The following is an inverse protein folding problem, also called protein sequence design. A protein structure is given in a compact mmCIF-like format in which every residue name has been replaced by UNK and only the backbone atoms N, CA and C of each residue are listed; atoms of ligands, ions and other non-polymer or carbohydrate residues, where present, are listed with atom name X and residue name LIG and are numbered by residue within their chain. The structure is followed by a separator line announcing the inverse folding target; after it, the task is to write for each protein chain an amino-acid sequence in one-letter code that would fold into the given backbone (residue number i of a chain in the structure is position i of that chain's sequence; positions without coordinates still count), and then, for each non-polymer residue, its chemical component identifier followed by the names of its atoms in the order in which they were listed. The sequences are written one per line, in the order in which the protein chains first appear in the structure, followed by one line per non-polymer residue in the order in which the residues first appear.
data_IF_628888209230
#
_entry.id   IF_628888209230
#
_cell.length_a   1.000
_cell.length_b   1.000
_cell.length_c   1.000
_cell.angle_alpha   90.00
_cell.angle_beta   90.00
_cell.angle_gamma   90.00
#
_symmetry.space_group_name_H-M   'P 1'
#
loop_
_entity.id
_entity.type
_entity.pdbx_description
1 polymer ?
#
# COMPACT_ATOMS: atom_id res chain seq x y z
N UNK A 1 -11.44 15.39 -22.38
CA UNK A 1 -11.82 14.77 -20.98
C UNK A 1 -10.74 14.38 -20.35
N UNK A 2 -10.96 14.26 -19.06
CA UNK A 2 -10.45 13.92 -17.93
C UNK A 2 -10.23 12.66 -18.25
N UNK A 3 -8.90 12.04 -17.30
CA UNK A 3 -8.19 10.57 -17.01
C UNK A 3 -8.98 10.00 -16.44
N UNK A 4 -9.57 8.84 -16.81
CA UNK A 4 -10.35 8.24 -15.46
C UNK A 4 -9.05 7.16 -15.32
N UNK A 5 -8.62 7.33 -13.64
CA UNK A 5 -7.94 6.43 -12.77
C UNK A 5 -8.27 5.50 -11.92
N UNK A 6 -8.11 4.32 -11.54
CA UNK A 6 -8.09 3.48 -10.60
C UNK A 6 -6.69 3.03 -10.20
N UNK A 7 -6.92 2.98 -8.54
CA UNK A 7 -5.77 2.67 -7.98
C UNK A 7 -6.12 1.31 -7.56
N UNK A 8 -4.50 0.30 -7.92
CA UNK A 8 -4.56 -1.24 -7.63
C UNK A 8 -3.92 -1.95 -6.95
N UNK A 9 -4.08 -2.78 -5.85
CA UNK A 9 -3.63 -3.29 -5.25
C UNK A 9 -2.69 -4.99 -5.78
N UNK A 10 -1.64 -5.39 -6.06
CA UNK A 10 -0.92 -6.02 -6.38
C UNK A 10 -0.55 -7.32 -5.48
N UNK A 11 -1.08 -8.64 -5.90
CA UNK A 11 -0.72 -9.52 -5.17
C UNK A 11 -0.32 -10.85 -6.13
N UNK A 12 0.43 -11.91 -5.18
CA UNK A 12 0.62 -12.80 -6.00
C UNK A 12 2.04 -13.26 -6.33
N UNK A 13 2.31 -14.28 -7.46
CA UNK A 13 3.67 -13.61 -8.09
C UNK A 13 4.24 -12.70 -8.74
N UNK A 14 5.25 -12.34 -8.34
CA UNK A 14 6.24 -11.45 -9.00
C UNK A 14 5.92 -11.44 -10.65
N UNK A 15 5.99 -12.59 -11.08
CA UNK A 15 6.05 -12.71 -12.44
C UNK A 15 4.75 -12.72 -13.48
N UNK A 16 3.36 -13.25 -12.47
CA UNK A 16 2.01 -12.88 -12.80
C UNK A 16 0.81 -12.46 -11.71
N UNK A 17 1.58 -10.83 -11.19
CA UNK A 17 0.58 -10.44 -10.16
C UNK A 17 -0.86 -10.68 -10.53
N UNK A 18 -1.80 -10.75 -9.74
CA UNK A 18 -3.31 -10.88 -9.62
C UNK A 18 -3.47 -8.84 -9.90
N UNK A 19 -4.02 -8.41 -9.71
CA UNK A 19 -4.36 -6.67 -9.91
C UNK A 19 -5.62 -6.31 -9.69
N UNK A 20 -5.94 -6.55 -8.33
CA UNK A 20 -7.32 -5.86 -7.65
C UNK A 20 -7.65 -4.20 -7.86
N UNK A 21 -8.72 -4.20 -8.33
CA UNK A 21 -8.87 -2.25 -8.47
C UNK A 21 -9.50 -2.23 -6.68
N UNK A 22 -8.84 -1.66 -6.37
CA UNK A 22 -9.20 -0.81 -4.67
C UNK A 22 -10.06 0.95 -4.73
N UNK A 23 -10.20 1.35 -5.73
CA UNK A 23 -10.36 2.49 -5.69
C UNK A 23 -11.24 2.93 -4.92
N UNK A 24 -12.54 1.81 -4.61
CA UNK A 24 -13.84 2.49 -3.75
C UNK A 24 -14.35 1.29 -2.83
N UNK A 25 -13.37 -0.01 -2.53
CA UNK A 25 -13.07 -0.49 -2.07
C UNK A 25 -12.36 -0.58 -0.50
N UNK A 26 -12.80 -1.05 0.70
CA UNK A 26 -11.68 -1.68 1.31
C UNK A 26 -10.45 -2.31 1.25
N UNK A 27 -9.25 -1.98 1.55
CA UNK A 27 -8.46 -3.66 1.22
C UNK A 27 -7.53 -3.84 2.82
N UNK A 28 -7.78 -4.73 3.28
CA UNK A 28 -7.35 -5.27 4.51
C UNK A 28 -5.43 -6.13 4.50
N UNK A 29 -5.00 -5.42 5.31
CA UNK A 29 -3.38 -6.02 5.76
C UNK A 29 -3.59 -7.20 6.72
N UNK A 30 -2.98 -8.15 6.22
CA UNK A 30 -3.63 -9.26 6.87
C UNK A 30 -2.13 -10.28 6.69
N UNK A 31 -2.17 -11.23 7.35
CA UNK A 31 -0.46 -11.89 7.19
C UNK A 31 -0.73 -13.43 5.87
N UNK A 32 -1.42 -13.08 5.09
CA UNK A 32 -1.09 -13.40 3.31
C UNK A 32 -1.15 -12.68 2.05
N UNK A 33 -0.66 -12.82 0.91
CA UNK A 33 -0.44 -12.32 0.05
C UNK A 33 -1.51 -12.48 -0.82
N UNK A 34 -2.97 -12.08 -0.36
CA UNK A 34 -4.35 -12.09 -1.16
C UNK A 34 -5.09 -10.81 -0.85
N UNK A 35 -5.57 -10.24 -1.40
CA UNK A 35 -7.01 -9.17 -1.16
C UNK A 35 -8.28 -9.49 -0.84
N UNK A 36 -7.90 -9.03 0.46
CA UNK A 36 -9.42 -8.71 1.32
C UNK A 36 -10.29 -7.84 1.54
N UNK A 37 -11.41 -7.54 1.44
CA UNK A 37 -12.34 -6.40 2.00
C UNK A 37 -12.23 -6.56 3.92
N UNK A 38 -12.82 -7.79 4.55
CA UNK A 38 -12.96 -8.13 5.67
C UNK A 38 -12.89 -9.01 6.09
N UNK A 39 -13.01 -9.64 7.38
CA UNK A 39 -13.02 -11.35 7.95
C UNK A 39 -11.54 -11.24 8.85
N UNK A 40 -11.66 -12.72 9.29
CA UNK A 40 -10.83 -13.16 10.58
C UNK A 40 -9.74 -14.05 9.94
N UNK A 41 -9.92 -14.55 8.59
CA UNK A 41 -9.05 -15.65 7.79
C UNK A 41 -7.40 -15.33 8.02
N UNK A 42 -6.83 -15.30 8.26
CA UNK A 42 -5.14 -15.16 8.11
C UNK A 42 -4.78 -13.61 8.41
N UNK A 43 -5.53 -13.73 9.84
CA UNK A 43 -5.18 -12.46 11.11
C UNK A 43 -3.84 -12.47 11.41
N UNK A 44 -2.82 -11.48 11.18
CA UNK A 44 -1.63 -11.16 12.23
C UNK A 44 -1.51 -11.58 13.77
N UNK A 45 -0.90 -12.51 13.87
CA UNK A 45 -0.80 -12.93 15.30
C UNK A 45 -0.56 -11.45 16.08
N UNK A 46 -0.77 -11.42 17.60
CA UNK A 46 -0.24 -10.47 18.39
C UNK A 46 1.10 -11.15 18.66
N UNK A 47 2.55 -10.62 19.08
CA UNK A 47 3.42 -11.56 19.44
C UNK A 47 3.72 -11.42 20.82
N UNK A 48 3.98 -12.46 21.27
CA UNK A 48 4.54 -12.59 23.01
C UNK A 48 5.55 -11.51 23.15
N UNK A 49 6.27 -10.95 22.28
CA UNK A 49 7.00 -10.06 22.46
C UNK A 49 8.32 -9.83 20.95
N UNK A 50 8.00 -8.60 20.73
CA UNK A 50 8.64 -8.04 19.53
C UNK A 50 7.69 -6.88 18.14
N UNK A 51 7.77 -7.79 17.14
CA UNK A 51 6.86 -7.65 16.36
C UNK A 51 6.57 -8.70 15.44
N UNK A 52 5.01 -8.49 14.99
CA UNK A 52 4.49 -9.40 13.93
C UNK A 52 4.16 -8.33 12.50
N UNK A 53 4.22 -8.70 11.44
CA UNK A 53 4.23 -7.76 10.09
C UNK A 53 2.80 -8.51 9.25
N UNK A 54 1.93 -7.54 8.68
CA UNK A 54 1.37 -8.12 7.77
C UNK A 54 1.91 -8.05 6.61
N UNK A 55 1.81 -9.23 5.55
CA UNK A 55 1.94 -9.22 4.33
C UNK A 55 2.28 -7.28 3.81
N UNK A 56 3.39 -7.09 3.21
CA UNK A 56 2.94 -5.69 2.65
C UNK A 56 2.16 -5.65 1.46
N UNK A 57 1.53 -4.83 1.60
CA UNK A 57 0.55 -4.09 0.34
C UNK A 57 1.18 -3.32 -0.82
N UNK A 58 0.88 -3.87 -1.54
CA UNK A 58 1.73 -3.35 -2.69
C UNK A 58 0.57 -2.24 -3.76
N UNK A 59 0.35 -1.04 -3.80
CA UNK A 59 -0.20 -0.53 -4.35
C UNK A 59 -0.08 0.35 -5.95
N UNK A 60 -0.86 0.69 -6.77
CA UNK A 60 -0.30 1.11 -7.67
C UNK A 60 -1.61 2.07 -8.92
N UNK A 61 -1.26 3.52 -9.23
CA UNK A 61 -2.19 3.89 -9.72
C UNK A 61 -2.31 3.40 -11.49
N UNK A 62 -3.22 3.31 -11.77
CA UNK A 62 -3.58 2.73 -13.17
C UNK A 62 -4.14 3.84 -13.79
N UNK A 63 -4.60 4.29 -15.31
CA UNK A 63 -5.07 5.30 -16.33
C UNK A 63 -5.91 3.75 -17.09
N UNK A 64 -7.26 4.14 -16.75
CA UNK A 64 -8.10 3.32 -17.49
C UNK A 64 -8.18 3.80 -18.92
N UNK A 65 -8.31 5.09 -18.76
CA UNK A 65 -9.12 6.03 -20.10
C UNK A 65 -8.26 7.53 -19.98
N UNK A 66 -7.62 7.92 -20.96
CA UNK A 66 -6.92 9.20 -21.60
C UNK A 66 -6.98 9.53 -22.90
N UNK A 67 -7.82 10.33 -23.12
CA UNK A 67 -7.78 10.99 -24.38
C UNK A 67 -6.76 12.08 -25.21
N UNK A 68 -6.39 12.83 -24.15
CA UNK A 68 -4.81 13.62 -24.66
C UNK A 68 -4.53 13.87 -23.37
N UNK A 69 -3.70 14.59 -23.54
CA UNK A 69 -2.47 15.04 -21.97
C UNK A 69 -1.66 14.37 -21.28
N UNK A 70 -1.56 14.16 -20.09
CA UNK A 70 -0.43 13.56 -19.51
C UNK A 70 -1.10 13.31 -17.62
N UNK A 71 -1.14 12.23 -17.56
CA UNK A 71 -1.59 11.93 -15.62
C UNK A 71 0.07 12.30 -15.14
N UNK A 72 0.36 13.21 -14.16
CA UNK A 72 1.85 13.08 -13.37
C UNK A 72 1.40 13.29 -12.25
N UNK A 73 2.90 14.05 -11.41
CA UNK A 73 3.14 14.92 -10.20
C UNK A 73 2.16 13.49 -8.96
N UNK A 74 2.47 12.39 -9.52
CA UNK A 74 1.84 11.41 -8.24
C UNK A 74 2.18 11.34 -7.09
N UNK A 75 1.36 11.76 -6.25
CA UNK A 75 1.28 11.54 -4.72
C UNK A 75 0.69 10.83 -3.86
N UNK A 76 1.00 10.05 -3.06
CA UNK A 76 0.30 9.67 -1.83
C UNK A 76 0.45 9.83 -0.19
N UNK A 77 -0.75 10.03 0.29
CA UNK A 77 -0.68 10.67 1.73
C UNK A 77 -2.03 9.81 2.55
N UNK A 78 -1.64 10.42 3.72
CA UNK A 78 -2.87 9.99 4.69
C UNK A 78 -3.34 11.42 5.27
N UNK A 79 -3.67 11.01 6.76
CA UNK A 79 -4.37 12.24 7.23
C UNK A 79 -3.65 12.75 8.31
N UNK A 80 -2.62 11.82 8.90
CA UNK A 80 -1.57 12.22 9.73
C UNK A 80 -1.85 11.64 10.73
N UNK A 81 -2.81 11.09 11.18
CA UNK A 81 -3.52 10.28 12.62
C UNK A 81 -3.06 8.88 12.33
N UNK A 82 -2.84 7.94 13.14
CA UNK A 82 -2.80 6.63 13.35
C UNK A 82 -3.56 6.20 14.41
N UNK A 83 -5.15 6.13 13.65
CA UNK A 83 -6.48 5.39 14.49
C UNK A 83 -6.45 3.71 14.47
N UNK A 84 -5.19 2.90 14.22
CA UNK A 84 -5.24 1.71 14.26
C UNK A 84 -5.28 1.22 15.52
N UNK A 85 -5.30 1.91 16.69
CA UNK A 85 -5.14 1.47 17.70
C UNK A 85 -3.31 1.22 18.66
N UNK A 86 -3.61 1.20 19.84
CA UNK A 86 -2.11 0.65 20.79
C UNK A 86 -1.58 -0.67 20.02
N UNK A 87 -0.01 -0.30 20.13
CA UNK A 87 0.71 -1.36 19.77
C UNK A 87 0.55 -1.61 17.81
N UNK A 88 -0.57 -1.23 17.26
CA UNK A 88 0.07 -0.98 16.02
C UNK A 88 0.08 -0.09 15.34
N UNK A 89 1.18 0.00 14.49
CA UNK A 89 1.28 1.06 13.47
C UNK A 89 1.90 0.28 11.76
N UNK A 90 1.88 1.34 11.03
CA UNK A 90 2.24 1.48 9.75
C UNK A 90 3.41 2.04 9.14
N UNK A 91 4.16 1.10 8.49
CA UNK A 91 5.75 1.39 7.63
C UNK A 91 5.35 1.86 6.51
N UNK A 92 5.96 2.65 5.49
CA UNK A 92 5.73 2.00 4.39
C UNK A 92 7.01 3.12 3.46
N UNK A 93 6.80 3.25 2.06
CA UNK A 93 7.82 3.83 0.99
C UNK A 93 7.32 3.30 -0.83
N UNK A 94 7.91 4.33 -0.90
CA UNK A 94 7.50 3.97 -2.63
C UNK A 94 8.72 2.79 -2.95
N UNK A 95 8.07 2.47 -4.00
CA UNK A 95 9.19 0.98 -4.84
C UNK A 95 8.85 1.24 -6.48
N UNK A 96 9.96 1.32 -7.11
CA UNK A 96 10.41 0.81 -8.54
C UNK A 96 9.34 0.22 -8.99
N UNK A 97 9.42 -1.04 -8.59
CA UNK A 97 8.81 -2.12 -8.81
C UNK A 97 8.31 -3.74 -7.88
N UNK A 98 7.36 -3.86 -8.37
CA UNK A 98 7.04 -5.15 -7.45
C UNK A 98 7.71 -6.46 -7.21
N UNK A 99 7.28 -6.72 -5.66
CA UNK A 99 7.82 -7.76 -5.39
C UNK A 99 6.83 -8.57 -4.23
N UNK A 100 6.67 -9.89 -4.94
CA UNK A 100 5.60 -10.40 -4.12
C UNK A 100 6.13 -10.21 -2.54
N UNK A 101 5.28 -10.09 -1.66
CA UNK A 101 5.37 -10.18 0.07
C UNK A 101 5.22 -11.70 0.15
N UNK A 102 5.85 -12.00 1.17
CA UNK A 102 6.41 -13.41 2.08
C UNK A 102 6.20 -13.25 3.21
N UNK A 103 5.86 -14.86 4.09
CA UNK A 103 5.63 -14.95 5.28
C UNK A 103 5.18 -16.30 5.55
N UNK A 104 4.76 -16.47 6.69
CA UNK A 104 4.17 -17.62 7.42
C UNK A 104 2.45 -17.17 7.47
N UNK A 105 1.93 -17.55 6.25
CA UNK A 105 0.23 -17.18 6.63
C UNK A 105 -0.25 -17.27 7.94
N UNK A 106 -1.32 -16.48 8.46
CA UNK A 106 -1.98 -16.83 9.58
C UNK A 106 -1.14 -15.91 10.68
N UNK A 107 -0.09 -15.76 10.41
CA UNK A 107 0.62 -15.26 11.57
C UNK A 107 1.36 -14.26 11.08
N UNK A 108 2.57 -14.02 10.30
CA UNK A 108 3.34 -12.84 9.78
C UNK A 108 4.16 -12.78 9.15
N UNK A 109 4.25 -11.68 8.12
CA UNK A 109 4.91 -11.30 7.11
C UNK A 109 6.21 -11.44 7.35
N UNK A 110 6.86 -11.50 6.61
CA UNK A 110 8.50 -10.67 6.40
C UNK A 110 8.53 -9.43 6.63
N UNK A 111 9.59 -8.30 7.55
CA UNK A 111 9.37 -7.27 7.60
C UNK A 111 9.91 -6.52 5.98
N UNK A 112 8.99 -5.46 6.03
CA UNK A 112 9.51 -4.52 5.21
C UNK A 112 10.98 -3.58 5.33
N UNK A 113 11.78 -4.37 4.46
CA UNK A 113 13.14 -3.59 4.60
C UNK A 113 13.59 -3.60 3.24
N UNK A 114 14.47 -2.60 2.95
CA UNK A 114 15.62 -2.21 1.64
C UNK A 114 16.00 -3.95 1.67
N UNK A 115 16.84 -4.50 2.61
CA UNK A 115 16.96 -6.17 2.39
C UNK A 115 15.69 -6.71 1.66
N UNK A 116 14.81 -6.99 2.20
CA UNK A 116 13.17 -7.62 1.75
C UNK A 116 12.77 -7.50 0.38
N UNK A 117 12.80 -5.84 0.40
CA UNK A 117 12.03 -5.54 -0.84
C UNK A 117 13.35 -4.36 -1.53
N UNK A 118 13.89 -5.15 -2.19
CA UNK A 118 14.79 -4.69 -3.24
C UNK A 118 14.41 -3.00 -3.95
N UNK A 119 13.58 -3.07 -4.29
CA UNK A 119 12.88 -2.00 -4.87
C UNK A 119 12.57 -1.03 -4.32
N UNK A 120 12.37 -0.65 -3.16
CA UNK A 120 12.15 0.43 -2.37
C UNK A 120 13.31 1.14 -2.34
N UNK A 121 12.39 2.66 -2.47
CA UNK A 121 13.52 3.73 -2.53
C UNK A 121 14.41 4.41 -1.45
N UNK A 122 14.36 3.69 -0.40
CA UNK A 122 14.87 3.89 1.14
C UNK A 122 14.34 3.22 2.10
N UNK A 123 14.61 3.03 3.22
CA UNK A 123 14.02 2.41 4.65
C UNK A 123 12.14 2.82 4.81
N UNK A 124 11.71 2.10 4.94
CA UNK A 124 10.26 2.47 5.21
C UNK A 124 10.43 3.13 6.16
N UNK A 125 9.47 4.32 6.53
CA UNK A 125 9.03 5.07 7.61
C UNK A 125 7.72 5.04 7.93
N UNK A 126 7.61 5.38 9.16
CA UNK A 126 5.68 6.07 9.31
C UNK A 126 4.97 6.77 8.32
N UNK A 127 3.83 6.09 7.89
CA UNK A 127 3.17 6.37 7.13
C UNK A 127 2.33 7.86 7.05
N UNK A 128 1.79 7.66 7.98
CA UNK A 128 1.00 8.91 9.13
C UNK A 128 2.02 10.15 8.93
N UNK A 129 3.64 10.43 8.88
CA UNK A 129 4.38 11.75 8.36
C UNK A 129 4.35 12.00 7.11
N UNK A 130 3.69 10.90 6.18
CA UNK A 130 2.88 11.55 5.38
C UNK A 130 1.54 12.13 4.70
N UNK A 131 1.30 13.77 4.90
CA UNK A 131 0.30 14.22 4.81
C UNK A 131 -0.29 15.04 3.75
N UNK A 132 -1.21 15.52 3.30
CA UNK A 132 -1.81 16.38 2.08
C UNK A 132 -0.83 17.43 1.94
N UNK A 133 -0.20 18.04 3.08
CA UNK A 133 0.73 19.32 2.81
C UNK A 133 2.26 18.77 2.92
N UNK A 134 2.70 17.13 3.05
CA UNK A 134 3.55 17.05 2.87
C UNK A 134 3.86 15.51 2.65
N UNK A 135 3.24 15.10 1.19
CA UNK A 135 3.17 14.23 0.67
C UNK A 135 4.25 13.26 0.07
N UNK A 136 4.40 11.67 0.50
CA UNK A 136 5.58 11.16 -0.48
C UNK A 136 4.81 11.20 -2.46
N UNK A 137 6.42 11.42 -2.48
CA UNK A 137 6.15 11.76 -4.15
C UNK A 137 6.35 10.44 -4.64
N UNK A 138 5.63 9.94 -5.84
CA UNK A 138 5.52 8.25 -6.19
C UNK A 138 6.14 8.92 -7.78
N UNK A 139 7.36 8.48 -8.18
CA UNK A 139 7.65 8.74 -9.61
C UNK A 139 6.72 8.41 -10.82
N UNK A 140 6.67 8.56 -11.55
CA UNK A 140 5.81 8.30 -12.81
C UNK A 140 4.94 9.48 -13.38
N UNK A 141 4.78 9.61 -14.58
CA UNK A 141 3.79 9.98 -15.97
C UNK A 141 3.74 8.77 -17.00
N UNK A 142 2.75 9.74 -17.47
CA UNK A 142 1.82 8.80 -18.78
C UNK A 142 0.95 9.48 -19.65
N UNK A 143 0.88 9.55 -20.90
CA UNK A 143 -0.19 10.12 -21.68
C UNK A 143 -1.47 8.42 -22.32
N UNK A 144 -0.44 7.48 -21.57
CA UNK A 144 -1.30 6.20 -22.56
C UNK A 144 -2.15 5.55 -21.08
N UNK A 145 -2.86 4.79 -21.30
CA UNK A 145 -3.69 3.73 -20.71
C UNK A 145 -2.77 2.73 -19.84
N UNK A 146 -3.00 2.49 -18.64
CA UNK A 146 -2.28 1.24 -18.30
C UNK A 146 -1.54 1.77 -16.49
N UNK A 147 -0.68 0.91 -16.18
CA UNK A 147 -0.19 1.13 -14.34
C UNK A 147 0.72 2.08 -14.99
N UNK A 148 0.58 3.12 -14.17
CA UNK A 148 1.58 3.98 -14.24
C UNK A 148 2.64 4.73 -12.89
N UNK A 149 3.41 4.95 -13.09
CA UNK A 149 4.66 5.11 -12.18
C UNK A 149 5.04 4.02 -11.01
N UNK A 150 5.57 4.61 -10.05
CA UNK A 150 6.34 3.52 -9.05
C UNK A 150 4.79 3.15 -8.23
N UNK A 151 5.55 1.84 -7.33
CA UNK A 151 4.50 2.01 -6.19
C UNK A 151 4.73 2.64 -4.86
N UNK A 152 3.15 2.82 -4.51
CA UNK A 152 3.09 2.76 -2.95
C UNK A 152 3.02 2.15 -2.24
N UNK A 153 4.11 0.87 -1.33
CA UNK A 153 3.54 -0.37 -0.35
C UNK A 153 4.44 0.29 0.92
N UNK A 154 3.21 -0.63 1.90
CA UNK A 154 3.15 -0.14 2.90
C UNK A 154 3.01 -1.73 3.76
N UNK A 155 2.84 -1.48 5.20
CA UNK A 155 2.88 -2.51 5.75
C UNK A 155 2.60 -2.18 7.59
N UNK A 156 1.66 -3.23 8.09
CA UNK A 156 1.10 -3.03 9.76
C UNK A 156 1.99 -3.40 10.15
N UNK A 157 2.60 -3.42 11.14
CA UNK A 157 3.06 -4.15 12.36
C UNK A 157 2.31 -3.20 13.53
N UNK A 158 2.25 -4.70 14.08
CA UNK A 158 1.42 -5.15 15.41
C UNK A 158 2.37 -5.55 16.44
N UNK A 159 2.90 -4.96 17.93
CA UNK A 159 3.51 -5.55 19.24
C UNK A 159 2.92 -6.38 19.77
N UNK A 160 3.60 -6.72 20.76
CA UNK A 160 2.82 -7.39 22.17
C UNK A 160 1.73 -6.50 22.79
N UNK A 161 1.79 -5.55 22.47
CA UNK A 161 0.83 -4.35 23.69
C UNK A 161 -0.57 -4.42 22.86
N UNK A 162 -0.77 -4.63 21.46
CA UNK A 162 -2.00 -4.39 20.77
C UNK A 162 -3.57 -5.61 21.37
N UNK A 163 -4.47 -4.75 21.05
CA UNK A 163 -5.28 -5.93 21.32
C UNK A 163 -6.06 -6.30 20.14
N UNK A 164 -6.85 -7.62 21.05
CA UNK A 164 -6.96 -8.16 20.18
C UNK A 164 -8.51 -7.63 19.46
N UNK A 165 -8.81 -7.67 18.13
CA UNK A 165 -9.60 -7.33 17.40
C UNK A 165 -10.14 -6.78 16.15
N UNK A 166 -10.35 -6.13 15.20
CA UNK A 166 -10.39 -5.16 13.98
C UNK A 166 -9.85 -3.96 14.64
N UNK A 167 -9.15 -3.62 14.00
CA UNK A 167 -8.25 -2.37 14.15
C UNK A 167 -9.64 -1.14 13.23
N UNK A 168 -9.63 -0.38 13.68
CA UNK A 168 -9.91 1.37 12.92
C UNK A 168 -9.64 1.26 11.13
N UNK A 169 -10.54 1.54 10.24
CA UNK A 169 -10.15 1.55 8.85
C UNK A 169 -9.23 3.04 9.31
N UNK A 170 -8.34 3.25 7.79
CA UNK A 170 -7.28 4.20 7.76
C UNK A 170 -7.59 4.68 6.69
N UNK A 171 -7.52 5.93 6.07
CA UNK A 171 -7.76 6.52 4.34
C UNK A 171 -6.25 6.55 4.02
N UNK A 172 -5.82 5.92 2.77
CA UNK A 172 -5.12 6.47 2.43
C UNK A 172 -5.11 6.82 0.59
N UNK A 173 -4.83 8.04 0.19
CA UNK A 173 -5.22 9.20 -0.71
C UNK A 173 -4.18 8.72 -1.73
N UNK A 174 -4.48 8.73 -2.70
CA UNK A 174 -3.46 8.87 -3.83
C UNK A 174 -3.99 10.44 -4.83
N UNK A 175 -2.94 10.84 -5.13
CA UNK A 175 -3.63 12.30 -5.81
C UNK A 175 -1.99 11.98 -7.10
N UNK A 176 -2.68 12.83 -7.84
CA UNK A 176 -2.50 12.97 -9.50
C UNK A 176 -2.61 14.70 -9.98
N UNK A 177 -1.67 15.36 -11.03
CA UNK A 177 -2.19 16.42 -11.74
C UNK A 177 -2.49 15.42 -13.03
N UNK A 178 -4.04 15.58 -13.40
CA UNK A 178 -4.18 15.54 -14.85
C UNK A 178 -4.15 16.77 -15.97
N UNK A 179 -3.56 16.56 -17.44
CA UNK A 179 -3.48 17.77 -18.07
C UNK A 179 -4.04 17.29 -19.30
N UNK A 180 -5.31 16.84 -19.26
CA UNK A 180 -6.01 16.65 -20.29
C UNK A 180 -7.08 17.43 -20.20
N UNK A 181 -7.42 17.30 -21.71
CA UNK A 181 -8.42 19.30 -22.28
C UNK A 181 -9.76 18.22 -22.89
#
# INVERSE_FOLDING_TARGET
MAATVTIRRWTGSSGSPTKTDITSINTRANAEDTHTTSGTTNSILIPTSGSNYSYWVSTRLSVDAISSGTVDNLKWYTDGSNNFGTGVTCIGNTASAYVQATGTAGQTGIELTTGNHASLAGSPSNVFSYTSGSPASVTGSTSTTGDTGHFFVYQIVVDSTAASGATASETFTWKYDDTSS
#
